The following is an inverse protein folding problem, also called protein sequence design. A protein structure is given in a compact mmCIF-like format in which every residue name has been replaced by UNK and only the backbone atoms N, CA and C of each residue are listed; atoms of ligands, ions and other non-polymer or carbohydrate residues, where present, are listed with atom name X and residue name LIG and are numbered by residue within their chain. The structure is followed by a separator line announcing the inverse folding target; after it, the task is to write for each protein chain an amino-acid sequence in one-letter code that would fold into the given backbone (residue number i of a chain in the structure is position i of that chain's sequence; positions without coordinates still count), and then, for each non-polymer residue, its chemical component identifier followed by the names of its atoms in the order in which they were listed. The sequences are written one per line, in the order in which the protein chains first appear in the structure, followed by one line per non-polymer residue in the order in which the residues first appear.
data_IF_600198374370
#
_entry.id   IF_600198374370
#
_cell.length_a   1.000
_cell.length_b   1.000
_cell.length_c   1.000
_cell.angle_alpha   90.00
_cell.angle_beta   90.00
_cell.angle_gamma   90.00
#
_symmetry.space_group_name_H-M   'P 1'
#
loop_
_entity.id
_entity.type
_entity.pdbx_description
1 polymer ?
#
# COMPACT_ATOMS: atom_id res chain seq x y z
N UNK A 1 -16.73 -19.94 -28.02
CA UNK A 1 -16.88 -18.16 -28.06
C UNK A 1 -17.03 -18.26 -26.94
N UNK A 2 -15.71 -17.22 -25.87
CA UNK A 2 -15.84 -17.02 -24.42
C UNK A 2 -17.11 -15.77 -24.13
N UNK A 3 -18.02 -16.45 -22.84
CA UNK A 3 -19.07 -15.33 -22.94
C UNK A 3 -18.10 -14.10 -21.71
N UNK A 4 -18.37 -13.13 -22.35
CA UNK A 4 -17.94 -11.87 -22.06
C UNK A 4 -18.25 -11.98 -20.03
N UNK A 5 -17.59 -12.18 -19.40
CA UNK A 5 -18.15 -11.90 -17.86
C UNK A 5 -18.44 -10.61 -17.55
N UNK A 6 -19.76 -10.56 -16.98
CA UNK A 6 -20.85 -8.83 -17.02
C UNK A 6 -19.93 -8.47 -15.44
N UNK A 7 -20.27 -7.00 -15.51
CA UNK A 7 -19.72 -6.10 -14.67
C UNK A 7 -19.99 -6.40 -13.09
N UNK A 8 -21.20 -6.94 -13.16
CA UNK A 8 -22.10 -7.42 -11.55
C UNK A 8 -21.62 -8.76 -11.44
N UNK A 9 -21.10 -9.77 -12.24
CA UNK A 9 -20.88 -10.78 -11.76
C UNK A 9 -19.52 -10.78 -11.22
N UNK A 10 -18.75 -9.91 -11.58
CA UNK A 10 -17.23 -9.84 -11.72
C UNK A 10 -16.67 -9.16 -9.92
N UNK A 11 -17.97 -7.86 -9.83
CA UNK A 11 -17.94 -7.33 -8.80
C UNK A 11 -18.45 -8.29 -7.29
N UNK A 12 -19.49 -8.75 -7.91
CA UNK A 12 -20.15 -9.79 -6.85
C UNK A 12 -19.01 -11.09 -6.11
N UNK A 13 -18.07 -11.51 -7.62
CA UNK A 13 -17.42 -12.86 -7.35
C UNK A 13 -16.50 -12.02 -6.17
N UNK A 14 -15.82 -10.70 -6.57
CA UNK A 14 -14.75 -10.28 -5.40
C UNK A 14 -15.38 -9.56 -4.13
N UNK A 15 -16.48 -9.25 -4.00
CA UNK A 15 -17.17 -8.53 -2.99
C UNK A 15 -17.13 -10.03 -2.10
N UNK A 16 -17.56 -10.90 -2.24
CA UNK A 16 -17.49 -12.54 -1.68
C UNK A 16 -16.60 -12.81 -1.08
N UNK A 17 -15.64 -12.65 -1.44
CA UNK A 17 -14.18 -12.66 -1.17
C UNK A 17 -13.42 -11.76 -0.20
N UNK A 18 -13.62 -10.57 -0.29
CA UNK A 18 -12.69 -9.52 0.17
C UNK A 18 -13.42 -8.39 1.39
N UNK A 19 -15.00 -8.48 1.12
CA UNK A 19 -16.30 -7.64 1.80
C UNK A 19 -16.85 -8.23 2.48
N UNK A 20 -16.62 -9.86 2.92
CA UNK A 20 -17.54 -10.26 3.51
C UNK A 20 -16.57 -10.90 5.02
N UNK A 21 -16.76 -10.66 5.97
CA UNK A 21 -16.07 -10.99 7.31
C UNK A 21 -15.90 -12.58 7.23
N UNK A 22 -15.03 -13.14 7.28
CA UNK A 22 -14.91 -14.85 7.38
C UNK A 22 -13.80 -15.08 8.10
N UNK A 23 -14.29 -16.20 9.24
CA UNK A 23 -13.47 -16.36 10.47
C UNK A 23 -12.41 -17.59 9.77
N UNK A 24 -11.37 -16.98 9.67
CA UNK A 24 -10.33 -18.11 8.90
C UNK A 24 -9.82 -19.06 10.04
N UNK A 25 -9.67 -20.36 10.03
CA UNK A 25 -8.91 -20.69 11.00
C UNK A 25 -7.70 -21.29 10.19
N UNK A 26 -6.72 -20.43 11.06
CA UNK A 26 -5.40 -20.40 11.07
C UNK A 26 -4.49 -21.85 10.97
N UNK A 27 -4.02 -22.89 9.95
CA UNK A 27 -3.71 -24.18 9.99
C UNK A 27 -2.60 -23.97 10.48
N UNK A 28 -1.89 -25.38 10.67
CA UNK A 28 -0.08 -25.68 11.61
C UNK A 28 0.54 -24.74 11.09
N UNK A 29 0.18 -24.35 9.15
CA UNK A 29 1.17 -23.48 8.80
C UNK A 29 1.99 -22.16 9.43
N UNK A 30 1.06 -21.62 10.10
CA UNK A 30 1.30 -20.68 10.69
C UNK A 30 2.12 -21.06 12.11
N UNK A 31 1.87 -21.77 12.77
CA UNK A 31 3.71 -22.37 13.82
C UNK A 31 4.66 -22.36 13.01
N UNK A 32 4.54 -23.06 11.69
CA UNK A 32 5.92 -23.12 11.40
C UNK A 32 6.30 -22.10 10.95
N UNK A 33 5.61 -20.93 10.53
CA UNK A 33 6.18 -19.75 9.59
C UNK A 33 6.74 -18.89 11.18
N UNK A 34 5.92 -19.04 12.26
CA UNK A 34 6.75 -18.41 13.49
C UNK A 34 7.86 -19.18 13.68
N UNK A 35 8.08 -20.51 14.41
CA UNK A 35 8.84 -21.23 14.31
C UNK A 35 10.22 -20.95 13.12
N UNK A 36 9.88 -21.17 12.10
CA UNK A 36 10.81 -20.05 11.09
C UNK A 36 11.28 -18.86 11.30
N UNK A 37 10.49 -17.83 12.04
CA UNK A 37 10.89 -16.68 11.86
C UNK A 37 11.53 -16.09 13.59
N UNK A 38 11.55 -16.99 13.90
CA UNK A 38 11.78 -17.04 15.54
C UNK A 38 13.10 -16.48 16.35
N UNK A 39 13.79 -16.80 15.07
CA UNK A 39 15.44 -16.64 15.23
C UNK A 39 15.88 -15.15 14.48
N UNK A 40 14.67 -14.68 13.78
CA UNK A 40 14.74 -13.23 13.21
C UNK A 40 14.50 -12.19 13.85
N UNK A 41 15.74 -11.27 13.66
CA UNK A 41 15.57 -9.89 14.32
C UNK A 41 14.21 -9.11 13.84
N UNK A 42 13.15 -8.43 14.95
CA UNK A 42 12.25 -7.57 14.40
C UNK A 42 12.63 -6.51 13.86
N UNK A 43 12.56 -6.11 12.46
CA UNK A 43 12.53 -5.16 11.68
C UNK A 43 12.42 -3.62 12.78
N UNK A 44 13.53 -2.74 12.45
CA UNK A 44 13.60 -1.53 13.48
C UNK A 44 12.64 -0.63 13.11
N UNK A 45 11.35 -0.20 14.17
CA UNK A 45 10.39 1.59 13.98
C UNK A 45 11.10 2.23 12.57
N UNK A 46 10.58 2.10 11.60
CA UNK A 46 10.34 2.59 10.01
C UNK A 46 9.75 4.30 10.56
N UNK A 47 10.59 5.32 10.23
CA UNK A 47 10.38 6.25 10.92
C UNK A 47 10.95 7.01 9.21
N UNK A 48 9.56 7.69 8.61
CA UNK A 48 9.65 8.13 7.70
C UNK A 48 9.88 9.92 7.80
N UNK A 49 10.74 10.17 6.90
CA UNK A 49 11.50 11.72 7.47
C UNK A 49 10.57 12.50 5.75
N UNK A 50 10.70 13.89 5.84
CA UNK A 50 10.88 14.25 4.64
C UNK A 50 11.72 13.97 3.47
N UNK A 51 13.03 14.22 3.82
CA UNK A 51 13.83 13.40 3.18
C UNK A 51 13.80 12.14 2.20
N UNK A 52 13.29 11.52 2.63
CA UNK A 52 12.76 10.27 2.04
C UNK A 52 11.39 10.47 1.02
N UNK A 53 10.60 11.20 1.25
CA UNK A 53 9.85 11.64 0.54
C UNK A 53 10.52 12.32 -0.44
N UNK A 54 11.36 13.27 -0.26
CA UNK A 54 12.21 14.18 -1.37
C UNK A 54 12.74 13.14 -2.44
N UNK A 55 13.44 12.05 -1.97
CA UNK A 55 14.19 11.50 -2.68
C UNK A 55 13.42 10.34 -3.42
N UNK A 56 12.04 9.81 -2.87
CA UNK A 56 10.95 9.22 -3.66
C UNK A 56 10.88 9.97 -4.82
N UNK A 57 9.98 10.67 -4.30
CA UNK A 57 9.42 11.91 -5.25
C UNK A 57 10.24 12.35 -6.88
N UNK A 58 11.60 12.05 -6.22
CA UNK A 58 12.56 13.06 -7.52
C UNK A 58 12.96 11.58 -8.08
N UNK A 59 12.62 10.65 -8.14
CA UNK A 59 12.45 9.06 -8.84
C UNK A 59 11.25 8.97 -9.96
N UNK A 60 9.89 9.41 -9.02
CA UNK A 60 9.38 9.55 -9.82
C UNK A 60 8.59 9.88 -10.98
N UNK A 61 7.82 9.22 -12.37
CA UNK A 61 8.00 9.63 -13.28
C UNK A 61 7.50 11.25 -13.16
N UNK A 62 7.78 12.08 -14.01
CA UNK A 62 6.58 13.50 -13.66
C UNK A 62 4.91 13.22 -13.75
N UNK A 63 5.07 12.55 -15.45
CA UNK A 63 3.72 12.47 -16.15
C UNK A 63 2.96 11.37 -15.84
N UNK A 64 3.49 10.20 -14.84
CA UNK A 64 2.21 9.73 -14.87
C UNK A 64 0.85 9.80 -14.01
N UNK A 65 -0.40 9.09 -14.38
CA UNK A 65 -1.24 9.39 -13.87
C UNK A 65 -2.20 9.40 -12.96
N UNK A 66 -2.30 10.53 -12.44
CA UNK A 66 -2.30 11.25 -11.06
C UNK A 66 -3.19 10.10 -10.15
N UNK A 67 -3.40 10.43 -8.83
CA UNK A 67 -4.29 9.58 -8.21
C UNK A 67 -5.64 10.32 -7.94
N UNK A 68 -6.61 10.06 -7.05
CA UNK A 68 -8.04 10.72 -6.73
C UNK A 68 -8.26 12.36 -6.34
N UNK A 69 -6.74 12.71 -6.14
CA UNK A 69 -6.07 14.39 -6.00
C UNK A 69 -6.04 14.64 -7.08
N UNK A 70 -6.22 13.97 -8.43
CA UNK A 70 -5.41 14.93 -9.69
C UNK A 70 -4.07 15.37 -9.76
N UNK A 71 -3.56 14.75 -8.40
CA UNK A 71 -1.97 15.95 -8.38
C UNK A 71 -0.79 14.89 -9.33
N UNK A 72 0.04 15.46 -10.51
CA UNK A 72 0.67 14.41 -10.67
C UNK A 72 1.86 15.05 -10.08
N UNK A 73 3.47 13.72 -10.11
CA UNK A 73 4.39 13.68 -9.60
C UNK A 73 5.20 15.14 -10.21
N UNK A 74 5.28 15.43 -11.14
CA UNK A 74 5.74 17.09 -11.69
C UNK A 74 5.71 17.92 -10.67
N UNK A 75 4.37 18.33 -9.69
CA UNK A 75 4.18 19.06 -8.85
C UNK A 75 4.45 18.78 -7.64
N UNK A 76 4.55 17.41 -7.12
CA UNK A 76 4.98 16.92 -5.79
C UNK A 76 6.60 16.91 -5.76
N UNK A 77 7.36 16.80 -7.02
CA UNK A 77 8.57 17.25 -6.78
C UNK A 77 9.12 18.88 -6.97
N UNK A 78 8.33 19.79 -7.15
CA UNK A 78 8.65 21.15 -6.78
C UNK A 78 7.78 21.88 -5.46
N UNK A 79 6.75 21.09 -5.10
CA UNK A 79 6.22 21.77 -3.75
C UNK A 79 7.00 20.87 -2.74
N UNK A 80 7.78 21.11 -1.93
CA UNK A 80 8.81 20.25 -1.23
C UNK A 80 7.52 20.92 0.60
N UNK A 81 6.69 21.93 0.33
CA UNK A 81 6.18 22.00 1.92
C UNK A 81 5.28 21.03 1.89
N UNK A 82 4.51 20.32 0.57
CA UNK A 82 4.25 18.85 0.72
C UNK A 82 4.97 17.33 0.99
N UNK A 83 6.09 17.48 1.56
CA UNK A 83 7.04 16.68 1.45
C UNK A 83 6.82 16.21 3.38
N UNK A 84 6.95 17.44 4.16
CA UNK A 84 6.66 17.70 5.61
C UNK A 84 5.48 16.62 5.76
N UNK A 85 4.19 17.10 5.07
CA UNK A 85 2.88 16.88 5.33
C UNK A 85 2.76 15.41 4.79
N UNK A 86 3.39 14.71 3.52
CA UNK A 86 3.32 13.69 3.36
C UNK A 86 3.89 12.16 4.43
N UNK A 87 5.29 13.10 4.60
CA UNK A 87 6.43 12.15 5.55
C UNK A 87 5.04 12.09 7.00
N UNK A 88 4.42 12.86 7.35
CA UNK A 88 3.51 12.15 8.61
C UNK A 88 2.78 12.07 8.39
N UNK A 89 1.80 11.89 6.89
CA UNK A 89 0.80 11.07 6.84
C UNK A 89 1.45 9.45 6.33
N UNK A 90 2.07 9.33 5.85
CA UNK A 90 2.91 8.40 5.91
C UNK A 90 3.65 7.10 6.91
N UNK A 91 3.84 8.00 7.76
CA UNK A 91 3.84 7.39 9.17
C UNK A 91 2.98 7.35 10.08
N UNK A 92 2.26 7.98 9.87
CA UNK A 92 0.57 8.05 10.86
C UNK A 92 0.11 6.62 9.94
N UNK A 93 0.20 5.99 8.96
CA UNK A 93 -0.55 5.08 8.38
C UNK A 93 0.59 3.74 8.59
N UNK A 94 1.68 4.12 9.08
CA UNK A 94 2.63 2.59 9.50
C UNK A 94 2.30 2.29 11.31
N UNK A 95 1.37 3.18 11.66
CA UNK A 95 0.99 2.62 13.53
C UNK A 95 -0.43 2.54 13.28
#
# INVERSE_FOLDING_TARGET
MGSATNQADTVAFWRSLWSEPVNHNEGPWTEVAASQCAGITPMDPVIITPDDVAEAVRRAPNWKSPGLDGLHNYWLKGFMVCHAVLARQFQEALN
#
